data_IF_583535526489
#
_entry.id   IF_583535526489
#
_cell.length_a   1.000
_cell.length_b   1.000
_cell.length_c   1.000
_cell.angle_alpha   90.00
_cell.angle_beta   90.00
_cell.angle_gamma   90.00
#
_symmetry.space_group_name_H-M   'P 1'
#
loop_
_entity.id
_entity.type
_entity.pdbx_description
1 polymer ?
#
# COMPACT_ATOMS: atom_id res chain seq x y z
N UNK A 1 -6.56 8.69 -20.30
CA UNK A 1 -5.00 8.46 -19.66
C UNK A 1 -4.96 8.82 -18.44
N UNK A 2 -5.65 9.07 -17.49
CA UNK A 2 -5.54 10.08 -16.08
C UNK A 2 -6.35 9.29 -14.68
N UNK A 3 -7.05 8.19 -15.09
CA UNK A 3 -7.65 7.01 -13.89
C UNK A 3 -7.03 6.56 -13.28
N UNK A 4 -5.50 6.10 -13.95
CA UNK A 4 -5.04 5.20 -13.25
C UNK A 4 -3.88 5.17 -12.38
N UNK A 5 -4.08 6.18 -11.40
CA UNK A 5 -3.42 6.79 -9.95
C UNK A 5 -3.69 7.66 -9.20
N UNK A 6 -5.26 7.79 -9.12
CA UNK A 6 -5.67 7.74 -7.56
C UNK A 6 -5.51 7.52 -6.07
N UNK A 7 -5.68 6.39 -6.43
CA UNK A 7 -4.88 5.47 -4.69
C UNK A 7 -3.65 5.62 -4.84
N UNK A 8 -2.95 5.11 -5.67
CA UNK A 8 -1.71 5.47 -5.60
C UNK A 8 -1.30 6.78 -4.94
N UNK A 9 -1.79 7.51 -5.50
CA UNK A 9 -1.52 8.91 -4.87
C UNK A 9 -2.15 9.21 -3.37
N UNK A 10 -3.13 8.47 -3.32
CA UNK A 10 -3.44 8.98 -2.16
C UNK A 10 -3.11 7.98 -0.89
N UNK A 11 -2.61 6.91 -0.90
CA UNK A 11 -1.80 6.15 -0.45
C UNK A 11 -0.44 7.01 0.26
N UNK A 12 0.59 7.21 -0.98
CA UNK A 12 1.51 8.01 -0.53
C UNK A 12 1.51 9.03 -0.28
N UNK A 13 0.30 9.98 0.10
CA UNK A 13 0.20 10.93 0.74
C UNK A 13 -0.08 10.61 2.39
N UNK A 14 -1.05 9.46 2.22
CA UNK A 14 -1.10 9.11 3.84
C UNK A 14 -0.08 8.51 4.53
N UNK A 15 0.57 7.73 3.81
CA UNK A 15 1.72 7.34 4.78
C UNK A 15 2.60 8.48 4.88
N UNK A 16 2.80 9.24 3.76
CA UNK A 16 3.80 10.73 4.34
C UNK A 16 3.10 11.24 5.43
N UNK A 17 2.07 11.60 5.44
CA UNK A 17 0.97 12.20 6.64
C UNK A 17 1.12 11.82 8.22
N UNK A 18 1.40 10.05 8.02
CA UNK A 18 2.01 9.18 9.25
C UNK A 18 3.39 9.26 9.52
N UNK A 19 4.21 9.97 8.87
CA UNK A 19 5.69 9.52 8.69
C UNK A 19 6.44 8.67 8.26
N UNK A 20 5.68 7.74 7.44
CA UNK A 20 6.03 6.43 7.02
C UNK A 20 6.83 6.98 5.38
N UNK A 21 7.59 6.44 5.34
CA UNK A 21 8.85 6.63 4.12
C UNK A 21 7.97 6.00 3.08
N UNK A 22 7.57 7.00 2.06
CA UNK A 22 6.49 6.36 0.67
C UNK A 22 7.61 5.84 -0.05
N UNK A 23 8.83 6.05 0.22
CA UNK A 23 9.93 5.00 -1.14
C UNK A 23 9.56 3.13 -0.36
N UNK A 24 9.28 2.76 0.75
CA UNK A 24 9.13 1.35 1.43
C UNK A 24 7.63 0.66 0.44
N UNK A 25 6.70 1.83 -0.59
CA UNK A 25 5.96 1.07 -1.51
C UNK A 25 6.31 1.18 -3.13
N UNK A 26 5.85 0.04 -3.63
CA UNK A 26 6.54 -0.28 -5.20
C UNK A 26 5.27 -0.70 -5.68
N UNK A 27 4.61 -0.27 -6.27
CA UNK A 27 3.73 -0.43 -7.01
C UNK A 27 3.76 -1.07 -8.41
N UNK A 28 2.95 -2.07 -8.97
CA UNK A 28 2.89 -2.59 -10.17
C UNK A 28 1.64 -2.96 -10.57
N UNK A 29 1.55 -2.47 -12.32
CA UNK A 29 0.25 -2.68 -12.55
C UNK A 29 0.52 -4.14 -13.01
N UNK A 30 -0.33 -5.10 -13.08
CA UNK A 30 -0.39 -6.56 -13.43
C UNK A 30 -2.01 -6.97 -13.91
N UNK A 31 -2.06 -6.54 -15.38
CA UNK A 31 -3.58 -6.39 -15.78
C UNK A 31 -4.24 -5.92 -15.18
N UNK A 32 -5.19 -6.02 -14.77
CA UNK A 32 -6.84 -5.27 -14.19
C UNK A 32 -6.22 -5.12 -12.91
N UNK A 33 -4.97 -5.63 -12.05
CA UNK A 33 -4.89 -5.45 -11.07
C UNK A 33 -3.69 -4.29 -10.30
N UNK A 34 -3.38 -3.79 -9.12
CA UNK A 34 -2.49 -2.68 -8.66
C UNK A 34 -1.62 -3.95 -7.61
N UNK A 35 -0.69 -4.34 -7.64
CA UNK A 35 -0.04 -4.47 -6.52
C UNK A 35 0.95 -3.94 -5.84
N UNK A 36 1.12 -4.10 -4.47
CA UNK A 36 1.49 -3.22 -3.69
C UNK A 36 2.15 -3.68 -3.17
N UNK A 37 3.62 -3.30 -3.33
CA UNK A 37 4.53 -4.24 -2.81
C UNK A 37 5.09 -3.31 -1.58
N UNK A 38 5.05 -3.54 -0.17
CA UNK A 38 5.94 -3.01 0.87
C UNK A 38 6.95 -3.48 1.39
N UNK A 39 8.07 -2.88 1.30
CA UNK A 39 9.22 -3.43 1.84
C UNK A 39 9.67 -3.54 3.12
N UNK A 40 9.42 -4.93 3.71
CA UNK A 40 10.15 -5.04 5.13
C UNK A 40 11.85 -4.96 5.30
N UNK A 41 11.97 -4.52 6.61
CA UNK A 41 13.08 -4.18 6.99
C UNK A 41 13.44 -5.22 7.76
N UNK A 42 12.62 -6.06 8.42
CA UNK A 42 13.26 -7.13 9.46
C UNK A 42 13.58 -8.23 8.42
N UNK A 43 14.72 -9.40 9.05
CA UNK A 43 15.32 -10.31 8.31
C UNK A 43 13.91 -11.50 8.81
N UNK A 44 13.57 -11.61 9.65
CA UNK A 44 12.27 -12.66 10.49
C UNK A 44 11.18 -11.74 11.18
N UNK A 45 9.99 -12.20 10.57
CA UNK A 45 8.69 -11.26 11.13
C UNK A 45 8.60 -10.45 9.95
N UNK A 46 7.78 -9.57 10.52
CA UNK A 46 7.36 -8.38 9.52
C UNK A 46 7.36 -7.21 10.52
N UNK A 47 7.92 -5.77 10.04
CA UNK A 47 8.22 -4.49 10.87
C UNK A 47 6.82 -3.85 10.80
N UNK A 48 6.76 -3.28 11.92
CA UNK A 48 6.22 -2.35 12.44
C UNK A 48 5.13 -1.30 11.39
N UNK A 49 6.07 -0.75 10.32
CA UNK A 49 5.94 0.04 9.36
C UNK A 49 4.90 -0.84 8.28
N UNK A 50 5.35 -1.63 7.95
CA UNK A 50 4.57 -2.73 7.47
C UNK A 50 3.31 -3.11 7.69
N UNK A 51 3.03 -3.38 9.10
CA UNK A 51 2.05 -3.56 9.86
C UNK A 51 0.56 -1.87 9.50
N UNK A 52 1.29 -0.72 9.73
CA UNK A 52 0.95 0.18 9.84
C UNK A 52 0.35 0.65 8.20
N UNK A 53 1.15 0.31 7.60
CA UNK A 53 0.92 0.80 5.93
C UNK A 53 -0.26 -0.25 5.90
N UNK A 54 -0.25 -1.74 5.85
CA UNK A 54 -1.35 -2.90 5.76
C UNK A 54 -2.53 -2.10 6.40
N UNK A 55 -3.01 -1.47 7.42
CA UNK A 55 -4.03 -0.77 8.21
C UNK A 55 -4.57 0.06 7.48
N UNK A 56 -3.34 1.10 7.61
CA UNK A 56 -3.63 2.33 6.40
C UNK A 56 -4.48 1.90 5.10
N UNK A 57 -4.58 1.07 4.17
CA UNK A 57 -5.11 0.60 3.20
C UNK A 57 -6.05 -0.13 3.44
N UNK A 58 -6.49 -0.77 4.75
CA UNK A 58 -7.68 -1.61 4.91
C UNK A 58 -8.81 -0.48 4.91
N UNK A 59 -8.24 0.69 6.14
CA UNK A 59 -9.03 1.86 6.22
C UNK A 59 -9.12 2.73 5.26
N UNK A 60 -8.35 2.47 3.98
CA UNK A 60 -9.33 3.24 2.48
C UNK A 60 -9.51 2.63 1.62
N UNK A 61 -9.03 1.20 1.41
CA UNK A 61 -9.95 0.64 0.29
C UNK A 61 -11.56 0.58 0.26
N UNK A 62 -11.59 -0.16 1.68
CA UNK A 62 -13.07 -0.33 2.06
C UNK A 62 -13.80 0.75 2.08
N UNK A 63 -13.79 1.84 2.44
CA UNK A 63 -14.38 3.14 1.86
C UNK A 63 -15.11 3.73 1.06
N UNK A 64 -14.09 3.18 -0.14
CA UNK A 64 -13.91 3.50 -1.83
C UNK A 64 -13.99 2.31 -2.31
N UNK A 65 -14.81 1.17 -1.39
CA UNK A 65 -15.03 -0.11 -2.36
C UNK A 65 -13.90 -0.93 -3.38
N UNK A 66 -13.01 -0.79 -2.96
CA UNK A 66 -11.95 -1.39 -3.61
C UNK A 66 -11.36 -2.42 -2.78
N UNK A 67 -11.78 -3.81 -3.60
CA UNK A 67 -11.31 -4.54 -3.39
C UNK A 67 -9.69 -4.90 -3.44
N UNK A 68 -9.39 -5.78 -2.43
CA UNK A 68 -7.84 -6.28 -2.23
C UNK A 68 -8.24 -7.22 -1.69
N UNK A 69 -6.33 -8.10 -1.73
CA UNK A 69 -6.31 -9.27 -0.82
C UNK A 69 -4.60 -9.22 -0.45
N UNK A 70 -4.48 -9.57 0.90
CA UNK A 70 -3.10 -9.10 1.50
C UNK A 70 -2.39 -10.68 1.03
N UNK A 71 -1.25 -11.09 0.83
CA UNK A 71 -0.41 -11.96 0.77
C UNK A 71 1.01 -11.94 1.65
N UNK A 72 1.33 -12.84 1.74
CA UNK A 72 2.84 -12.82 3.12
C UNK A 72 3.39 -13.29 1.72
N UNK A 73 4.79 -13.04 1.43
CA UNK A 73 5.61 -14.14 0.52
C UNK A 73 7.17 -13.52 1.14
#
# INVERSE_FOLDING_TARGET
MEQKNHYKNLLKKICKANNISPQRLRFEQIEDFVIINIKNQLKEGVDLECFKILNLIHQTASPLGIRFEQQLY
#
